data_IF_551469206424
#
_entry.id   IF_551469206424
#
_cell.length_a   1.000
_cell.length_b   1.000
_cell.length_c   1.000
_cell.angle_alpha   90.00
_cell.angle_beta   90.00
_cell.angle_gamma   90.00
#
_symmetry.space_group_name_H-M   'P 1'
#
loop_
_entity.id
_entity.type
_entity.pdbx_description
1 polymer ?
#
# COMPACT_ATOMS: atom_id res chain seq x y z
N UNK A 1 -4.60 9.93 -9.32
CA UNK A 1 -4.63 8.88 -8.85
C UNK A 1 -4.09 8.26 -7.74
N UNK A 2 -5.03 7.34 -7.56
CA UNK A 2 -4.58 6.65 -6.27
C UNK A 2 -5.73 7.04 -5.08
N UNK A 3 -6.48 7.24 -4.70
CA UNK A 3 -7.58 8.17 -3.35
C UNK A 3 -8.39 6.69 -3.05
N UNK A 4 -8.53 5.24 -3.74
CA UNK A 4 -9.73 4.37 -3.72
C UNK A 4 -9.09 3.41 -2.04
N UNK A 5 -8.15 3.15 -1.66
CA UNK A 5 -7.62 2.49 -0.48
C UNK A 5 -7.94 3.83 0.54
N UNK A 6 -7.69 5.26 0.25
CA UNK A 6 -8.72 6.38 1.89
C UNK A 6 -9.84 6.06 1.64
N UNK A 7 -10.59 6.17 0.36
CA UNK A 7 -11.65 6.13 0.44
C UNK A 7 -12.30 4.58 0.63
N UNK A 8 -11.72 3.92 0.79
CA UNK A 8 -12.08 1.92 1.17
C UNK A 8 -11.98 2.05 3.11
N UNK A 9 -10.66 3.07 3.40
CA UNK A 9 -10.22 3.28 4.62
C UNK A 9 -11.94 3.57 5.16
N UNK A 10 -11.62 4.81 4.53
CA UNK A 10 -12.76 5.81 5.19
C UNK A 10 -14.36 5.47 5.45
N UNK A 11 -14.92 4.34 4.52
CA UNK A 11 -15.51 3.55 4.95
C UNK A 11 -16.01 2.16 6.12
N UNK A 12 -14.38 1.92 6.27
CA UNK A 12 -14.57 0.99 7.28
C UNK A 12 -14.62 1.66 8.23
N UNK A 13 -15.33 0.64 9.93
CA UNK A 13 -14.72 1.32 11.12
C UNK A 13 -13.59 1.89 11.99
N UNK A 14 -12.67 1.54 10.93
CA UNK A 14 -11.11 1.66 11.86
C UNK A 14 -10.91 2.85 12.41
N UNK A 15 -10.18 3.05 13.43
CA UNK A 15 -9.32 4.17 14.12
C UNK A 15 -8.98 5.23 13.14
N UNK A 16 -8.64 6.69 13.73
CA UNK A 16 -8.29 7.70 12.93
C UNK A 16 -6.89 7.41 12.61
N UNK A 17 -5.96 6.72 13.09
CA UNK A 17 -4.43 6.38 12.91
C UNK A 17 -4.28 5.24 11.82
N UNK A 18 -4.92 4.48 11.70
CA UNK A 18 -5.24 3.30 10.85
C UNK A 18 -5.99 4.41 9.57
N UNK A 19 -6.75 5.22 9.66
CA UNK A 19 -7.29 5.58 8.24
C UNK A 19 -6.01 6.56 7.57
N UNK A 20 -5.20 6.99 8.56
CA UNK A 20 -4.31 8.03 7.77
C UNK A 20 -2.99 7.25 6.90
N UNK A 21 -2.95 6.05 7.20
CA UNK A 21 -1.91 4.94 6.85
C UNK A 21 -1.42 5.30 5.41
N UNK A 22 -2.35 5.39 4.54
CA UNK A 22 -2.19 5.92 3.36
C UNK A 22 -2.76 7.74 2.58
N UNK A 23 -1.92 8.31 3.68
CA UNK A 23 -2.43 9.65 3.55
C UNK A 23 -0.97 10.19 2.76
N UNK A 24 0.06 9.63 3.07
CA UNK A 24 1.46 9.82 2.25
C UNK A 24 1.09 9.38 0.88
N UNK A 25 1.35 9.78 -0.29
CA UNK A 25 1.23 9.52 -1.46
C UNK A 25 2.48 8.23 -1.45
N UNK A 26 3.60 8.28 -0.68
CA UNK A 26 4.70 7.47 -1.31
C UNK A 26 4.27 6.28 -0.62
N UNK A 27 2.77 6.11 0.38
CA UNK A 27 2.50 4.83 0.58
C UNK A 27 1.31 4.18 -0.18
N UNK A 28 0.93 5.05 -0.80
CA UNK A 28 0.01 4.32 -2.13
C UNK A 28 0.31 4.22 -3.44
N UNK A 29 1.20 4.72 -4.00
CA UNK A 29 2.05 4.80 -4.93
C UNK A 29 2.73 3.40 -5.32
N UNK A 30 2.42 2.51 -5.93
CA UNK A 30 3.42 0.92 -6.23
C UNK A 30 2.77 0.88 -7.95
N UNK A 31 2.40 1.67 -8.58
CA UNK A 31 2.16 1.34 -10.00
C UNK A 31 3.30 1.97 -10.69
N UNK A 32 4.15 1.11 -11.66
CA UNK A 32 4.73 1.73 -12.89
C UNK A 32 3.77 1.67 -14.05
N UNK A 33 3.99 2.53 -14.61
CA UNK A 33 3.25 2.45 -16.12
C UNK A 33 5.02 2.27 -17.00
N UNK A 34 4.79 0.74 -18.05
CA UNK A 34 5.81 0.47 -18.57
C UNK A 34 5.30 0.59 -19.91
N UNK A 35 6.15 1.24 -21.15
CA UNK A 35 5.59 1.55 -22.33
C UNK A 35 5.61 0.19 -23.29
N UNK A 36 4.01 -0.49 -23.68
CA UNK A 36 3.33 0.81 -24.06
C UNK A 36 2.11 0.57 -23.61
N UNK A 37 1.97 0.51 -22.40
CA UNK A 37 1.01 0.16 -21.35
C UNK A 37 0.67 -0.78 -20.52
N UNK A 38 1.76 -1.30 -20.30
CA UNK A 38 1.63 -2.62 -18.99
C UNK A 38 1.33 -1.85 -17.68
N UNK A 39 0.70 -1.98 -17.01
CA UNK A 39 0.18 -1.96 -15.45
C UNK A 39 1.08 -2.70 -14.55
N UNK A 40 2.17 -2.16 -13.72
CA UNK A 40 3.29 -3.18 -12.87
C UNK A 40 3.12 -2.89 -11.55
N UNK A 41 2.74 -4.03 -10.48
CA UNK A 41 2.96 -3.75 -9.15
C UNK A 41 4.42 -3.59 -8.88
N UNK A 42 5.32 -2.66 -8.96
CA UNK A 42 6.39 -1.91 -7.86
C UNK A 42 6.47 -2.64 -6.51
N UNK A 43 7.66 -3.64 -6.37
CA UNK A 43 7.87 -4.05 -5.10
C UNK A 43 8.45 -3.21 -4.16
N UNK A 44 7.89 -2.53 -3.07
CA UNK A 44 8.66 -1.59 -2.44
C UNK A 44 9.27 -2.58 -1.08
N UNK A 45 10.52 -2.38 -1.02
CA UNK A 45 11.52 -3.15 0.16
C UNK A 45 11.02 -2.30 1.58
N UNK A 46 11.02 -0.90 2.00
CA UNK A 46 10.77 -0.29 2.82
C UNK A 46 9.26 -1.13 3.49
N UNK A 47 8.24 -1.50 2.66
CA UNK A 47 7.12 -2.02 2.97
C UNK A 47 7.38 -3.51 3.42
N UNK A 48 6.89 -3.71 5.14
CA UNK A 48 5.88 -4.97 5.76
C UNK A 48 5.69 -6.07 4.54
N UNK A 49 5.73 -7.31 5.00
CA UNK A 49 4.72 -8.30 4.17
C UNK A 49 3.40 -7.93 5.01
N UNK A 50 3.04 -7.74 6.26
CA UNK A 50 1.53 -8.06 6.52
C UNK A 50 1.31 -6.42 6.37
N UNK A 51 2.33 -5.05 5.99
CA UNK A 51 1.35 -3.68 5.52
C UNK A 51 1.58 -3.92 3.79
N UNK A 52 1.91 -4.58 3.16
CA UNK A 52 1.87 -5.21 2.02
C UNK A 52 0.41 -6.12 1.73
N UNK A 53 0.28 -7.06 2.46
CA UNK A 53 -1.04 -7.81 2.46
C UNK A 53 -1.93 -6.99 2.96
N UNK A 54 -1.84 -6.07 4.26
CA UNK A 54 -3.33 -5.19 4.41
C UNK A 54 -3.47 -3.99 3.14
N UNK A 55 -2.81 -3.61 2.39
CA UNK A 55 -2.84 -2.84 1.08
C UNK A 55 -3.65 -3.60 0.10
N UNK A 56 -2.86 -4.99 -0.15
CA UNK A 56 -3.62 -5.91 -0.76
C UNK A 56 -5.02 -5.95 -0.32
N UNK A 57 -5.46 -6.30 0.50
CA UNK A 57 -6.74 -6.45 0.92
C UNK A 57 -7.88 -5.57 1.09
N UNK A 58 -7.23 -4.09 1.40
CA UNK A 58 -8.07 -2.92 0.82
C UNK A 58 -8.52 -2.80 -1.20
N UNK A 59 -7.35 -3.50 -1.47
CA UNK A 59 -7.60 -3.37 -2.96
C UNK A 59 -8.93 -4.32 -3.83
N UNK A 60 -8.85 -5.59 -3.22
CA UNK A 60 -9.88 -6.60 -3.13
C UNK A 60 -11.02 -6.23 -2.64
N UNK A 61 -11.28 -5.47 -1.59
CA UNK A 61 -12.37 -4.98 -0.89
C UNK A 61 -13.00 -3.80 -2.18
N UNK A 62 -11.68 -3.15 -2.99
CA UNK A 62 -12.22 -2.12 -3.63
C UNK A 62 -12.71 -2.93 -5.21
N UNK A 63 -11.71 -3.62 -5.69
CA UNK A 63 -12.54 -4.41 -6.58
C UNK A 63 -13.39 -5.32 -6.49
N UNK A 64 -13.93 -5.59 -5.96
CA UNK A 64 -15.29 -6.40 -5.27
C UNK A 64 -16.23 -5.55 -5.26
N UNK A 65 -16.55 -4.45 -4.70
CA UNK A 65 -17.06 -3.28 -4.65
C UNK A 65 -17.63 -2.96 -6.11
N UNK A 66 -16.62 -2.64 -6.62
CA UNK A 66 -17.23 -1.97 -8.03
C UNK A 66 -17.31 -3.01 -9.16
N UNK A 67 -17.08 -4.21 -8.61
CA UNK A 67 -17.20 -5.36 -9.69
C UNK A 67 -19.02 -5.39 -9.34
N UNK A 68 -19.38 -5.50 -8.21
CA UNK A 68 -20.50 -5.69 -7.61
C UNK A 68 -21.95 -4.50 -8.06
N UNK A 69 -20.95 -3.08 -8.02
CA UNK A 69 -21.70 -2.09 -8.85
C UNK A 69 -21.84 -1.65 -10.49
N UNK A 70 -20.46 -2.21 -10.61
CA UNK A 70 -20.12 -1.38 -12.07
C UNK A 70 -20.29 -2.58 -13.53
N UNK A 71 -19.94 -3.53 -12.73
CA UNK A 71 -20.11 -5.20 -13.31
C UNK A 71 -18.54 -5.70 -13.81
N UNK A 72 -18.31 -6.85 -14.12
CA UNK A 72 -16.46 -7.41 -13.99
C UNK A 72 -15.57 -6.83 -15.59
N UNK A 73 -16.30 -6.43 -16.76
CA UNK A 73 -15.62 -5.90 -17.74
C UNK A 73 -15.40 -4.55 -17.46
N UNK A 74 -16.03 -3.29 -16.67
CA UNK A 74 -15.64 -2.33 -16.22
C UNK A 74 -14.76 -1.89 -15.23
N UNK A 75 -14.35 -3.17 -14.24
CA UNK A 75 -13.95 -3.43 -13.92
C UNK A 75 -12.19 -3.49 -14.47
N UNK A 76 -12.32 -4.77 -15.38
CA UNK A 76 -10.99 -5.14 -16.17
C UNK A 76 -10.84 -3.98 -16.93
N UNK A 77 -11.20 -3.19 -17.61
CA UNK A 77 -10.87 -1.63 -18.33
C UNK A 77 -10.37 -0.32 -17.55
N UNK A 78 -11.14 -0.25 -16.67
CA UNK A 78 -10.99 1.23 -16.08
C UNK A 78 -10.15 0.96 -14.25
N UNK A 79 -10.34 -0.56 -13.55
CA UNK A 79 -9.58 -0.27 -12.54
C UNK A 79 -8.05 -0.48 -12.09
N UNK A 80 -7.69 0.37 -11.84
CA UNK A 80 -6.30 0.25 -12.18
C UNK A 80 -5.59 -1.26 -11.35
N UNK A 81 -6.00 -1.22 -9.83
CA UNK A 81 -5.63 -2.26 -9.36
C UNK A 81 -5.89 -3.85 -9.80
N UNK A 82 -6.81 -4.08 -10.33
CA UNK A 82 -7.39 -5.35 -11.24
C UNK A 82 -6.42 -5.88 -12.50
N UNK A 83 -5.65 -4.53 -13.25
CA UNK A 83 -4.98 -4.77 -14.25
C UNK A 83 -3.53 -4.93 -14.06
N UNK A 84 -3.02 -4.49 -12.54
CA UNK A 84 -1.43 -4.70 -12.44
C UNK A 84 -1.18 -6.30 -12.36
N UNK A 85 -0.21 -6.28 -13.52
CA UNK A 85 0.88 -7.25 -13.03
C UNK A 85 1.66 -7.43 -12.18
N UNK A 86 2.18 -8.12 -11.74
CA UNK A 86 3.29 -8.44 -10.55
C UNK A 86 4.88 -8.12 -11.42
N UNK A 87 5.51 -6.99 -10.90
CA UNK A 87 6.66 -6.56 -11.41
C UNK A 87 7.86 -7.52 -11.60
N UNK A 88 8.36 -8.08 -12.51
CA UNK A 88 10.16 -9.00 -12.49
C UNK A 88 11.21 -8.20 -11.98
N UNK A 89 11.08 -6.92 -12.00
CA UNK A 89 11.89 -5.81 -11.78
C UNK A 89 12.51 -5.85 -10.31
N UNK A 90 13.77 -5.44 -9.95
CA UNK A 90 14.55 -5.04 -9.04
C UNK A 90 13.70 -3.46 -8.53
N UNK A 91 13.07 -3.36 -7.14
CA UNK A 91 12.89 -2.84 -6.51
C UNK A 91 13.87 -1.31 -6.60
N UNK A 92 13.24 -0.48 -6.47
CA UNK A 92 14.08 1.01 -6.41
C UNK A 92 14.66 1.00 -5.02
N UNK A 93 15.80 1.15 -4.85
CA UNK A 93 16.62 1.60 -3.99
C UNK A 93 16.75 2.23 -2.94
N UNK A 94 15.77 3.12 -3.24
CA UNK A 94 15.96 4.95 -2.46
C UNK A 94 15.30 5.15 -1.27
N UNK A 95 16.03 5.80 -0.17
CA UNK A 95 15.56 6.36 0.76
C UNK A 95 14.69 7.49 0.68
N UNK A 96 14.82 8.39 -0.14
CA UNK A 96 13.96 9.11 -0.71
C UNK A 96 12.43 8.85 -0.63
N UNK A 97 12.12 7.86 -1.33
CA UNK A 97 10.61 7.32 -1.62
C UNK A 97 10.13 6.64 -0.33
N UNK A 98 10.86 6.59 0.88
CA UNK A 98 10.03 5.83 2.07
C UNK A 98 8.73 6.97 2.69
N UNK A 99 7.75 6.81 3.09
CA UNK A 99 7.22 7.30 3.75
C UNK A 99 7.61 7.17 5.42
N UNK A 100 7.30 8.83 6.24
CA UNK A 100 7.98 8.85 7.65
C UNK A 100 7.12 8.62 8.31
N UNK A 101 6.72 8.65 9.19
CA UNK A 101 5.51 8.92 10.60
C UNK A 101 4.66 7.66 10.69
N UNK A 102 4.84 6.39 9.50
CA UNK A 102 4.24 4.91 9.56
C UNK A 102 4.58 4.21 10.86
N UNK A 103 3.68 3.63 11.30
CA UNK A 103 3.31 2.75 12.44
C UNK A 103 5.21 1.99 12.06
N UNK A 104 5.51 1.14 13.16
CA UNK A 104 7.22 0.60 13.37
C UNK A 104 7.17 -0.35 12.32
N UNK A 105 5.86 -1.49 12.60
CA UNK A 105 5.70 -2.54 11.84
C UNK A 105 5.33 -2.34 10.40
N UNK A 106 4.82 -1.17 9.83
CA UNK A 106 5.13 -1.09 8.54
C UNK A 106 6.29 -1.00 7.49
N UNK A 107 7.33 -0.71 8.42
CA UNK A 107 8.55 -1.15 7.90
C UNK A 107 8.88 -2.29 8.07
N UNK A 108 9.29 -3.12 6.85
CA UNK A 108 10.24 -4.09 6.71
C UNK A 108 11.20 -4.25 7.46
N UNK A 109 11.82 -5.34 8.09
CA UNK A 109 12.97 -5.32 9.25
C UNK A 109 13.99 -5.97 8.70
N UNK A 110 13.96 -6.18 7.58
CA UNK A 110 15.26 -6.32 6.32
C UNK A 110 15.70 -4.80 5.81
N UNK A 111 14.79 -4.06 5.84
CA UNK A 111 15.22 -2.68 5.29
C UNK A 111 15.31 -1.83 6.11
N UNK A 112 14.64 -1.93 7.62
CA UNK A 112 15.26 -1.11 9.11
C UNK A 112 16.59 -1.25 9.03
N UNK A 113 17.26 -3.02 8.53
CA UNK A 113 18.82 -3.62 9.24
C UNK A 113 19.16 -2.45 8.17
N UNK A 114 19.31 -1.96 6.93
CA UNK A 114 20.16 -1.19 5.73
C UNK A 114 20.25 -0.16 6.57
N UNK A 115 19.57 0.57 7.52
CA UNK A 115 19.52 2.21 7.49
C UNK A 115 20.83 2.78 8.64
N UNK A 116 21.19 3.12 8.29
CA UNK A 116 21.51 4.22 9.19
C UNK A 116 20.98 4.82 10.85
N UNK A 117 21.56 4.55 11.63
CA UNK A 117 20.95 5.21 12.49
C UNK A 117 20.09 6.35 12.32
N UNK A 118 20.75 7.54 11.83
CA UNK A 118 20.11 8.62 11.51
C UNK A 118 19.41 8.43 10.52
N UNK A 119 19.21 7.82 9.69
CA UNK A 119 18.04 7.02 8.91
C UNK A 119 17.14 6.89 9.30
N UNK A 120 17.37 5.64 10.45
CA UNK A 120 16.02 5.65 11.09
C UNK A 120 15.53 6.27 12.45
N UNK A 121 16.04 7.06 13.14
CA UNK A 121 15.54 8.77 12.86
C UNK A 121 14.89 9.34 12.30
N UNK A 122 15.33 9.57 11.11
CA UNK A 122 14.70 9.99 10.37
C UNK A 122 13.09 9.72 10.11
N UNK A 123 13.37 8.62 10.06
CA UNK A 123 11.73 7.80 10.15
C UNK A 123 10.20 8.18 10.35
N UNK A 124 11.03 8.50 12.19
CA UNK A 124 10.13 8.87 13.06
C UNK A 124 8.96 8.05 12.98
N UNK A 125 9.23 6.42 13.72
CA UNK A 125 7.94 6.17 13.18
C UNK A 125 7.27 5.79 14.74
N UNK A 126 5.85 5.72 14.47
CA UNK A 126 4.77 5.71 15.73
C UNK A 126 4.88 4.03 16.36
N UNK A 127 3.82 4.24 16.91
CA UNK A 127 3.49 2.76 17.81
C UNK A 127 2.88 1.76 16.63
N UNK A 128 3.83 0.45 16.86
CA UNK A 128 3.14 0.07 16.37
C UNK A 128 1.02 -0.73 16.08
N UNK A 129 0.68 -0.87 14.83
CA UNK A 129 -0.06 -1.46 14.58
C UNK A 129 -0.94 -2.70 14.63
N UNK A 130 -1.89 -3.33 15.02
CA UNK A 130 -2.27 -4.85 15.24
C UNK A 130 -3.11 -4.63 13.82
N UNK A 131 -2.24 -5.18 12.74
CA UNK A 131 -2.72 -5.84 11.68
C UNK A 131 -4.05 -6.99 11.41
N UNK A 132 -3.45 -7.82 12.16
CA UNK A 132 -4.50 -9.05 12.01
C UNK A 132 -5.90 -8.62 12.71
N UNK A 133 -5.99 -7.59 13.62
CA UNK A 133 -7.65 -7.12 14.02
C UNK A 133 -8.36 -6.38 13.26
N UNK A 134 -7.30 -5.90 12.27
CA UNK A 134 -7.89 -4.85 11.41
C UNK A 134 -8.36 -5.86 10.13
N UNK A 135 -7.53 -6.70 9.58
CA UNK A 135 -8.38 -8.11 8.83
C UNK A 135 -9.44 -8.36 8.92
N UNK A 136 -10.04 -8.77 10.44
CA UNK A 136 -11.21 -9.37 10.88
C UNK A 136 -11.98 -8.36 10.66
N UNK A 137 -12.17 -7.19 10.44
CA UNK A 137 -13.41 -6.41 10.09
C UNK A 137 -14.08 -6.43 8.82
N UNK A 138 -14.29 -8.14 8.23
CA UNK A 138 -14.87 -8.03 7.25
C UNK A 138 -16.56 -8.33 6.93
#
# INVERSE_FOLDING_TARGET
ILQHRQETLSTLPFNPNTKSLFDNIKATSETEINPPCSLFKIPLLWRSPEFSKFAQELDQIFIQKKTSTKGRQFVHDFVLEARRQTSTTSPPAGFKEVPRNLPLNCYSLEYLSTLSESQRNLLNPTDTINFSELLTVR
#
